data_IF_903020318691
#
_entry.id   IF_903020318691
#
_cell.length_a   1.000
_cell.length_b   1.000
_cell.length_c   1.000
_cell.angle_alpha   90.00
_cell.angle_beta   90.00
_cell.angle_gamma   90.00
#
_symmetry.space_group_name_H-M   'P 1'
#
loop_
_entity.id
_entity.type
_entity.pdbx_description
1 polymer ?
2 branched ?
3 branched ?
4 non-polymer ?
5 water ?
#
# COMPACT_ATOMS: atom_id res chain seq x y z
N UNK A 26 1.64 -1.29 -23.23
CA UNK A 26 1.31 -1.78 -21.87
C UNK A 26 0.38 -0.84 -21.13
N UNK A 27 0.07 -1.20 -19.90
CA UNK A 27 -0.89 -0.50 -19.10
C UNK A 27 -0.50 0.93 -18.85
N UNK A 28 0.78 1.14 -18.51
CA UNK A 28 1.24 2.50 -18.19
C UNK A 28 0.99 3.45 -19.39
N UNK A 29 1.13 2.94 -20.60
CA UNK A 29 0.89 3.73 -21.81
C UNK A 29 -0.58 3.96 -22.11
N UNK A 30 -1.38 2.91 -21.98
CA UNK A 30 -2.83 2.98 -22.15
C UNK A 30 -3.45 4.03 -21.24
N UNK A 31 -2.92 4.10 -20.01
CA UNK A 31 -3.41 4.99 -19.00
C UNK A 31 -2.60 6.27 -18.87
N UNK A 32 -1.76 6.59 -19.85
CA UNK A 32 -0.87 7.75 -19.67
C UNK A 32 -1.59 9.07 -19.33
N UNK A 33 -2.70 9.33 -20.00
CA UNK A 33 -3.46 10.59 -19.81
C UNK A 33 -4.27 10.59 -18.52
N UNK A 34 -4.29 9.47 -17.82
CA UNK A 34 -5.14 9.29 -16.64
C UNK A 34 -4.32 9.33 -15.36
N UNK A 35 -3.42 8.38 -15.19
CA UNK A 35 -2.64 8.35 -13.94
C UNK A 35 -1.52 7.35 -14.12
N UNK A 36 -0.55 7.40 -13.21
CA UNK A 36 0.51 6.42 -13.15
C UNK A 36 -0.02 5.02 -12.87
N UNK A 37 0.69 4.01 -13.36
CA UNK A 37 0.34 2.62 -13.12
C UNK A 37 1.56 2.00 -12.47
N UNK A 38 1.36 1.52 -11.25
CA UNK A 38 2.47 1.09 -10.40
C UNK A 38 2.42 -0.34 -9.94
N UNK A 39 3.56 -0.84 -9.44
CA UNK A 39 3.60 -2.16 -8.82
C UNK A 39 4.53 -2.14 -7.63
N UNK A 40 4.13 -2.85 -6.59
CA UNK A 40 5.00 -3.17 -5.46
C UNK A 40 5.97 -4.25 -5.86
N UNK A 41 7.25 -4.01 -5.60
CA UNK A 41 8.30 -4.96 -5.93
C UNK A 41 8.99 -5.52 -4.69
N UNK A 42 9.04 -6.82 -4.60
CA UNK A 42 9.79 -7.46 -3.53
C UNK A 42 11.29 -7.39 -3.81
N UNK A 43 12.08 -7.84 -2.85
CA UNK A 43 13.55 -7.68 -2.94
C UNK A 43 14.13 -8.53 -4.06
N UNK A 44 13.56 -9.71 -4.30
CA UNK A 44 14.06 -10.59 -5.37
C UNK A 44 13.86 -9.94 -6.75
N UNK A 45 12.69 -9.37 -6.96
CA UNK A 45 12.40 -8.73 -8.22
C UNK A 45 13.26 -7.48 -8.41
N UNK A 46 13.38 -6.65 -7.37
CA UNK A 46 14.12 -5.42 -7.47
C UNK A 46 15.62 -5.59 -7.63
N UNK A 47 16.12 -6.78 -7.40
CA UNK A 47 17.53 -7.09 -7.65
C UNK A 47 17.88 -6.94 -9.12
N UNK A 48 16.89 -7.07 -10.01
CA UNK A 48 17.11 -6.94 -11.45
C UNK A 48 17.67 -8.17 -12.13
N UNK A 49 17.74 -9.28 -11.40
CA UNK A 49 18.31 -10.53 -11.89
C UNK A 49 17.43 -11.19 -12.93
N UNK A 50 16.12 -10.92 -12.88
CA UNK A 50 15.14 -11.66 -13.68
C UNK A 50 14.81 -10.85 -14.91
N UNK A 51 15.42 -11.19 -16.05
CA UNK A 51 15.29 -10.35 -17.26
C UNK A 51 13.85 -10.32 -17.80
N UNK A 52 13.14 -11.40 -17.59
CA UNK A 52 11.75 -11.48 -18.00
C UNK A 52 10.93 -10.43 -17.26
N UNK A 53 11.08 -10.40 -15.93
CA UNK A 53 10.36 -9.40 -15.14
C UNK A 53 10.82 -8.00 -15.44
N UNK A 54 12.12 -7.80 -15.66
CA UNK A 54 12.58 -6.43 -15.98
C UNK A 54 11.89 -5.93 -17.22
N UNK A 55 11.78 -6.78 -18.21
CA UNK A 55 11.13 -6.40 -19.44
C UNK A 55 9.66 -6.09 -19.22
N UNK A 56 8.98 -7.00 -18.53
CA UNK A 56 7.56 -6.82 -18.20
C UNK A 56 7.32 -5.51 -17.44
N UNK A 57 8.10 -5.28 -16.39
CA UNK A 57 7.87 -4.10 -15.57
C UNK A 57 8.06 -2.82 -16.34
N UNK A 58 9.12 -2.75 -17.16
CA UNK A 58 9.39 -1.55 -17.96
C UNK A 58 8.30 -1.28 -18.97
N UNK A 59 7.71 -2.33 -19.50
CA UNK A 59 6.58 -2.21 -20.41
C UNK A 59 5.32 -1.73 -19.73
N UNK A 60 5.02 -2.27 -18.54
CA UNK A 60 3.69 -2.15 -17.96
C UNK A 60 3.52 -1.03 -16.93
N UNK A 61 4.57 -0.78 -16.15
CA UNK A 61 4.47 0.11 -15.00
C UNK A 61 5.38 1.31 -15.15
N UNK A 62 4.93 2.46 -14.65
CA UNK A 62 5.77 3.65 -14.59
C UNK A 62 5.95 4.18 -13.17
N UNK A 63 5.50 3.39 -12.19
CA UNK A 63 5.78 3.67 -10.77
C UNK A 63 6.01 2.34 -10.05
N UNK A 64 6.82 2.39 -8.99
CA UNK A 64 7.08 1.24 -8.17
C UNK A 64 7.15 1.64 -6.72
N UNK A 65 6.83 0.69 -5.85
CA UNK A 65 6.86 0.83 -4.39
C UNK A 65 7.62 -0.39 -3.83
N UNK A 66 8.48 -0.23 -2.82
CA UNK A 66 9.15 -1.37 -2.20
C UNK A 66 8.20 -2.11 -1.30
N UNK A 67 8.05 -3.41 -1.52
CA UNK A 67 7.05 -4.17 -0.77
C UNK A 67 7.35 -4.24 0.72
N UNK A 68 8.64 -4.37 1.05
CA UNK A 68 9.07 -4.53 2.46
C UNK A 68 10.36 -3.83 2.84
N UNK A 69 11.26 -3.61 1.88
CA UNK A 69 12.62 -3.33 2.30
C UNK A 69 12.85 -1.96 2.95
N UNK A 70 11.92 -1.01 2.85
CA UNK A 70 12.10 0.26 3.53
C UNK A 70 11.30 0.38 4.83
N UNK A 71 10.66 -0.72 5.27
CA UNK A 71 9.97 -0.72 6.56
C UNK A 71 11.00 -0.75 7.68
N UNK A 72 10.72 -0.01 8.73
CA UNK A 72 11.69 0.18 9.83
C UNK A 72 12.31 -1.14 10.27
N UNK A 73 11.47 -2.13 10.59
CA UNK A 73 11.93 -3.41 11.13
C UNK A 73 12.63 -4.34 10.17
N UNK A 74 12.58 -4.00 8.89
CA UNK A 74 13.20 -4.79 7.84
C UNK A 74 14.54 -4.15 7.48
N UNK A 75 14.52 -2.83 7.37
CA UNK A 75 15.73 -2.08 7.11
C UNK A 75 16.72 -2.07 8.28
N UNK A 76 16.19 -2.08 9.50
CA UNK A 76 17.02 -1.95 10.69
C UNK A 76 16.79 -3.13 11.59
N UNK A 77 17.80 -3.48 12.36
CA UNK A 77 17.66 -4.52 13.36
C UNK A 77 17.20 -3.95 14.71
N UNK A 78 17.03 -4.84 15.69
CA UNK A 78 16.45 -4.44 16.97
C UNK A 78 17.34 -3.50 17.76
N UNK A 79 18.62 -3.46 17.38
CA UNK A 79 19.60 -2.51 17.97
C UNK A 79 19.70 -1.22 17.17
N UNK A 80 18.89 -1.08 16.13
CA UNK A 80 18.84 0.16 15.36
C UNK A 80 19.84 0.22 14.24
N UNK A 81 20.59 -0.86 14.02
CA UNK A 81 21.60 -0.89 13.01
C UNK A 81 20.95 -1.03 11.63
N UNK A 82 21.51 -0.32 10.66
CA UNK A 82 20.95 -0.21 9.31
C UNK A 82 21.66 -1.12 8.31
N UNK A 83 20.90 -1.70 7.40
CA UNK A 83 21.50 -2.47 6.31
C UNK A 83 20.77 -2.08 5.02
N UNK A 84 21.48 -1.38 4.15
CA UNK A 84 20.89 -0.71 3.01
C UNK A 84 20.83 -1.56 1.73
N UNK A 85 21.25 -2.82 1.79
CA UNK A 85 21.43 -3.62 0.53
C UNK A 85 20.18 -3.61 -0.34
N UNK A 86 19.04 -3.96 0.25
CA UNK A 86 17.83 -4.12 -0.55
C UNK A 86 17.22 -2.80 -0.92
N UNK A 87 17.20 -1.84 0.00
CA UNK A 87 16.60 -0.55 -0.25
C UNK A 87 17.38 0.15 -1.34
N UNK A 88 18.72 0.05 -1.29
CA UNK A 88 19.50 0.64 -2.35
C UNK A 88 19.24 -0.04 -3.71
N UNK A 89 19.13 -1.36 -3.72
CA UNK A 89 18.81 -2.12 -4.94
C UNK A 89 17.48 -1.64 -5.54
N UNK A 90 16.50 -1.43 -4.69
CA UNK A 90 15.20 -0.93 -5.17
C UNK A 90 15.35 0.43 -5.86
N UNK A 91 16.08 1.33 -5.21
CA UNK A 91 16.24 2.69 -5.77
C UNK A 91 17.08 2.63 -7.04
N UNK A 92 18.08 1.78 -7.05
CA UNK A 92 18.86 1.57 -8.28
C UNK A 92 18.00 1.06 -9.47
N UNK A 93 17.07 0.16 -9.16
CA UNK A 93 16.16 -0.41 -10.18
C UNK A 93 15.26 0.70 -10.73
N UNK A 94 14.63 1.47 -9.85
CA UNK A 94 13.81 2.58 -10.29
C UNK A 94 14.57 3.62 -11.10
N UNK A 95 15.82 3.86 -10.70
CA UNK A 95 16.65 4.83 -11.40
C UNK A 95 16.98 4.31 -12.80
N UNK A 96 17.36 3.04 -12.87
CA UNK A 96 17.78 2.39 -14.12
C UNK A 96 16.67 2.47 -15.16
N UNK A 97 15.45 2.24 -14.71
CA UNK A 97 14.29 2.19 -15.60
C UNK A 97 13.48 3.48 -15.64
N UNK A 98 13.98 4.54 -15.01
CA UNK A 98 13.29 5.82 -14.90
C UNK A 98 11.84 5.71 -14.48
N UNK A 99 11.65 5.01 -13.36
CA UNK A 99 10.34 4.79 -12.78
C UNK A 99 10.11 5.76 -11.63
N UNK A 100 8.90 6.26 -11.52
CA UNK A 100 8.48 7.00 -10.34
C UNK A 100 8.53 6.07 -9.15
N UNK A 101 9.11 6.54 -8.04
CA UNK A 101 9.31 5.69 -6.86
C UNK A 101 8.64 6.24 -5.62
N UNK A 102 7.92 5.37 -4.94
CA UNK A 102 7.20 5.71 -3.71
C UNK A 102 7.88 5.04 -2.51
N UNK A 103 8.36 5.83 -1.56
CA UNK A 103 8.89 5.26 -0.30
C UNK A 103 7.76 4.72 0.55
N UNK A 104 7.97 3.53 1.13
CA UNK A 104 6.96 2.88 1.95
C UNK A 104 7.71 2.17 3.10
N UNK A 105 7.53 2.56 4.35
CA UNK A 105 6.73 3.69 4.85
C UNK A 105 7.44 4.16 6.10
N UNK A 106 7.41 5.46 6.38
CA UNK A 106 8.28 5.98 7.44
C UNK A 106 7.81 5.60 8.83
N UNK A 107 6.54 5.82 9.08
CA UNK A 107 5.98 5.65 10.44
C UNK A 107 4.72 4.78 10.40
N UNK A 108 4.85 3.58 10.96
CA UNK A 108 3.82 2.56 10.95
C UNK A 108 3.99 1.68 12.18
N UNK A 109 2.88 1.12 12.66
CA UNK A 109 2.89 0.25 13.86
C UNK A 109 3.27 -1.20 13.60
N UNK A 110 3.36 -1.63 12.33
CA UNK A 110 3.65 -3.00 11.93
C UNK A 110 5.07 -3.15 11.36
N UNK A 111 5.65 -4.35 11.47
CA UNK A 111 6.99 -4.60 10.98
C UNK A 111 7.97 -3.57 11.54
N UNK A 112 7.90 -3.40 12.85
CA UNK A 112 8.80 -2.49 13.58
C UNK A 112 9.05 -3.12 14.95
N UNK A 113 10.33 -3.13 15.34
CA UNK A 113 10.74 -3.78 16.58
C UNK A 113 10.11 -3.15 17.80
N UNK A 114 9.64 -3.98 18.73
CA UNK A 114 9.16 -3.45 20.00
C UNK A 114 10.21 -2.62 20.76
N UNK A 115 11.49 -2.94 20.52
CA UNK A 115 12.62 -2.17 21.06
C UNK A 115 12.62 -0.68 20.73
N UNK A 116 11.91 -0.30 19.67
CA UNK A 116 11.79 1.13 19.38
C UNK A 116 11.02 1.84 20.47
N UNK A 117 10.00 1.15 21.03
CA UNK A 117 9.05 1.76 21.94
C UNK A 117 9.23 1.42 23.43
N UNK A 118 9.89 0.32 23.70
CA UNK A 118 9.83 -0.31 25.02
C UNK A 118 11.22 -0.59 25.56
N UNK A 119 11.37 -0.41 26.86
CA UNK A 119 12.45 -1.04 27.55
C UNK A 119 12.27 -2.56 27.54
N UNK A 120 13.35 -3.28 27.83
CA UNK A 120 13.34 -4.72 27.78
C UNK A 120 12.38 -5.30 28.82
N UNK A 121 12.06 -4.51 29.83
CA UNK A 121 11.12 -4.93 30.89
C UNK A 121 9.66 -4.72 30.49
N UNK A 122 9.45 -4.19 29.28
CA UNK A 122 8.09 -3.91 28.78
C UNK A 122 7.57 -2.51 28.91
N UNK A 123 8.20 -1.68 29.75
CA UNK A 123 7.75 -0.34 30.01
C UNK A 123 8.01 0.57 28.79
N UNK A 124 7.13 1.53 28.57
CA UNK A 124 7.36 2.48 27.47
C UNK A 124 8.45 3.49 27.76
N UNK A 125 9.17 3.86 26.70
CA UNK A 125 10.09 4.98 26.78
C UNK A 125 9.31 6.30 26.71
N UNK A 126 10.00 7.39 27.06
CA UNK A 126 9.35 8.72 27.07
C UNK A 126 9.03 9.17 25.65
N UNK A 127 8.10 10.11 25.59
CA UNK A 127 7.75 10.77 24.35
C UNK A 127 9.00 11.41 23.73
N UNK A 128 9.81 12.08 24.56
CA UNK A 128 11.05 12.70 24.07
C UNK A 128 12.04 11.71 23.45
N UNK A 129 12.19 10.56 24.10
CA UNK A 129 13.09 9.53 23.62
C UNK A 129 12.60 8.99 22.29
N UNK A 130 11.29 8.78 22.19
CA UNK A 130 10.71 8.30 20.92
C UNK A 130 10.78 9.36 19.79
N UNK A 131 10.57 10.62 20.15
CA UNK A 131 10.70 11.68 19.16
C UNK A 131 12.11 11.65 18.57
N UNK A 132 13.13 11.46 19.42
CA UNK A 132 14.52 11.45 18.95
C UNK A 132 14.72 10.32 17.96
N UNK A 133 14.17 9.15 18.27
CA UNK A 133 14.27 8.03 17.33
C UNK A 133 13.56 8.33 16.02
N UNK A 134 12.38 8.93 16.06
CA UNK A 134 11.69 9.25 14.82
C UNK A 134 12.51 10.21 13.99
N UNK A 135 13.09 11.20 14.65
CA UNK A 135 13.90 12.23 14.00
C UNK A 135 15.06 11.58 13.29
N UNK A 136 15.76 10.69 13.97
CA UNK A 136 16.88 10.02 13.36
C UNK A 136 16.41 9.17 12.20
N UNK A 137 15.34 8.45 12.39
CA UNK A 137 14.90 7.51 11.34
C UNK A 137 14.52 8.27 10.05
N UNK A 138 13.70 9.29 10.18
CA UNK A 138 13.23 9.99 8.99
C UNK A 138 14.37 10.77 8.35
N UNK A 139 15.19 11.46 9.17
CA UNK A 139 16.29 12.25 8.63
C UNK A 139 17.26 11.36 7.82
N UNK A 140 17.51 10.17 8.34
CA UNK A 140 18.39 9.23 7.68
C UNK A 140 17.78 8.63 6.41
N UNK A 141 16.58 8.07 6.57
CA UNK A 141 15.95 7.32 5.47
C UNK A 141 15.42 8.24 4.37
N UNK A 142 14.63 9.23 4.73
CA UNK A 142 14.18 10.19 3.73
C UNK A 142 15.35 11.02 3.20
N UNK A 143 16.37 11.24 4.03
CA UNK A 143 17.53 11.97 3.54
C UNK A 143 18.30 11.21 2.49
N UNK A 144 18.52 9.91 2.71
CA UNK A 144 19.35 9.14 1.79
C UNK A 144 18.81 9.19 0.37
N UNK A 145 17.49 9.16 0.26
CA UNK A 145 16.86 9.08 -1.04
C UNK A 145 16.18 10.38 -1.49
N UNK A 146 16.51 11.49 -0.83
CA UNK A 146 16.01 12.81 -1.15
C UNK A 146 16.19 13.05 -2.64
N UNK A 147 15.11 13.44 -3.31
CA UNK A 147 15.17 13.69 -4.76
C UNK A 147 15.10 12.49 -5.66
N UNK A 148 15.29 11.30 -5.10
CA UNK A 148 15.23 10.08 -5.85
C UNK A 148 13.82 9.47 -5.77
N UNK A 149 13.27 9.41 -4.56
CA UNK A 149 11.91 9.02 -4.35
C UNK A 149 11.01 10.24 -4.53
N UNK A 150 10.02 10.12 -5.40
CA UNK A 150 9.14 11.24 -5.67
C UNK A 150 8.08 11.42 -4.60
N UNK A 151 7.76 10.34 -3.89
CA UNK A 151 6.66 10.34 -2.94
C UNK A 151 7.02 9.47 -1.76
N UNK A 152 6.41 9.76 -0.60
CA UNK A 152 6.53 8.96 0.62
C UNK A 152 5.16 8.68 1.22
N UNK A 153 4.94 7.41 1.61
CA UNK A 153 3.96 7.06 2.63
C UNK A 153 4.61 7.41 3.97
N UNK A 154 4.22 8.55 4.51
CA UNK A 154 4.84 9.07 5.73
C UNK A 154 4.28 8.33 6.94
N UNK A 155 2.95 8.28 7.02
CA UNK A 155 2.27 7.52 8.07
C UNK A 155 1.26 6.57 7.39
N UNK A 156 1.20 5.34 7.91
CA UNK A 156 0.34 4.20 7.40
C UNK A 156 -0.57 3.81 8.57
N UNK A 157 -1.89 3.73 8.32
CA UNK A 157 -2.81 2.94 9.16
C UNK A 157 -2.95 3.47 10.59
N UNK A 158 -3.18 4.77 10.71
CA UNK A 158 -3.29 5.43 12.04
C UNK A 158 -4.69 5.42 12.63
N UNK A 159 -5.69 5.08 11.80
CA UNK A 159 -7.09 5.02 12.24
C UNK A 159 -7.42 3.58 12.51
N UNK A 160 -7.94 3.29 13.69
CA UNK A 160 -8.24 1.92 14.02
C UNK A 160 -9.53 1.50 13.35
N UNK A 161 -9.77 0.22 13.35
CA UNK A 161 -10.98 -0.25 12.70
C UNK A 161 -12.24 -0.06 13.50
N UNK A 162 -12.08 0.31 14.77
CA UNK A 162 -13.18 0.81 15.61
C UNK A 162 -13.45 2.30 15.48
N UNK A 163 -12.77 2.94 14.50
CA UNK A 163 -12.94 4.33 14.11
C UNK A 163 -12.35 5.32 15.11
N UNK A 164 -11.70 4.81 16.14
CA UNK A 164 -10.92 5.63 17.03
C UNK A 164 -9.48 5.63 16.48
N UNK A 165 -8.62 6.50 16.99
CA UNK A 165 -7.19 6.43 16.61
C UNK A 165 -6.68 5.06 16.98
N UNK A 166 -5.85 4.47 16.11
CA UNK A 166 -5.31 3.15 16.39
C UNK A 166 -4.47 3.26 17.66
N UNK A 167 -4.65 2.28 18.54
CA UNK A 167 -4.02 2.25 19.84
C UNK A 167 -2.62 1.62 19.74
N UNK A 168 -1.81 2.14 18.81
CA UNK A 168 -0.44 1.65 18.65
C UNK A 168 0.48 2.25 19.70
N UNK A 169 1.69 1.70 19.80
CA UNK A 169 2.70 2.29 20.69
C UNK A 169 3.00 3.73 20.28
N UNK A 170 3.10 3.98 18.97
CA UNK A 170 3.27 5.36 18.48
C UNK A 170 2.27 6.33 19.12
N UNK A 171 1.00 5.96 19.04
CA UNK A 171 -0.08 6.83 19.51
C UNK A 171 -0.16 6.88 21.03
N UNK A 172 0.02 5.73 21.66
CA UNK A 172 -0.02 5.69 23.11
C UNK A 172 1.10 6.54 23.73
N UNK A 173 2.29 6.53 23.12
CA UNK A 173 3.39 7.39 23.63
C UNK A 173 3.30 8.86 23.27
N UNK A 174 2.93 9.18 22.02
CA UNK A 174 3.09 10.51 21.46
C UNK A 174 1.80 11.29 21.26
N UNK A 175 0.66 10.59 21.24
CA UNK A 175 -0.57 11.19 20.77
C UNK A 175 -0.49 11.51 19.29
N UNK A 176 -1.35 12.40 18.80
CA UNK A 176 -1.38 12.65 17.36
C UNK A 176 -0.16 13.46 16.86
N UNK A 177 0.67 13.93 17.80
CA UNK A 177 1.96 14.46 17.41
C UNK A 177 2.79 13.45 16.63
N UNK A 178 2.57 12.15 16.81
CA UNK A 178 3.38 11.19 16.05
C UNK A 178 3.13 11.40 14.57
N UNK A 179 1.91 11.75 14.22
CA UNK A 179 1.59 12.00 12.79
C UNK A 179 2.09 13.36 12.34
N UNK A 180 1.71 14.41 13.08
CA UNK A 180 2.11 15.78 12.77
C UNK A 180 3.63 15.88 12.63
N UNK A 181 4.34 15.31 13.59
CA UNK A 181 5.81 15.41 13.58
C UNK A 181 6.45 14.63 12.41
N UNK A 182 5.90 13.47 12.08
CA UNK A 182 6.41 12.67 10.97
C UNK A 182 6.33 13.42 9.65
N UNK A 183 5.18 14.06 9.39
CA UNK A 183 5.00 14.80 8.14
C UNK A 183 5.90 16.03 8.12
N UNK A 184 6.00 16.71 9.26
CA UNK A 184 6.83 17.91 9.33
C UNK A 184 8.29 17.56 9.03
N UNK A 185 8.78 16.50 9.68
CA UNK A 185 10.11 16.02 9.48
C UNK A 185 10.38 15.57 8.05
N UNK A 186 9.48 14.76 7.49
CA UNK A 186 9.68 14.31 6.10
C UNK A 186 9.77 15.55 5.17
N UNK A 187 8.92 16.53 5.42
CA UNK A 187 8.89 17.72 4.59
C UNK A 187 10.17 18.56 4.72
N UNK A 188 10.74 18.64 5.91
CA UNK A 188 12.02 19.34 6.09
C UNK A 188 13.16 18.61 5.40
N UNK A 189 13.10 17.28 5.41
CA UNK A 189 14.21 16.47 4.88
C UNK A 189 14.18 16.45 3.35
N UNK A 190 13.01 16.25 2.76
CA UNK A 190 12.87 16.37 1.29
C UNK A 190 11.66 17.21 0.97
N UNK A 191 11.84 18.51 0.84
CA UNK A 191 10.71 19.43 0.54
C UNK A 191 10.00 19.16 -0.79
N UNK A 192 10.65 18.46 -1.69
CA UNK A 192 10.05 18.16 -2.99
C UNK A 192 9.20 16.88 -2.99
N UNK A 193 9.32 16.07 -1.94
CA UNK A 193 8.56 14.79 -1.90
C UNK A 193 7.06 15.04 -1.72
N UNK A 194 6.27 14.22 -2.40
CA UNK A 194 4.86 14.22 -2.32
C UNK A 194 4.53 13.30 -1.12
N UNK A 195 4.03 13.92 -0.07
CA UNK A 195 3.82 13.24 1.21
C UNK A 195 2.41 12.74 1.32
N UNK A 196 2.28 11.46 1.67
CA UNK A 196 0.97 10.80 1.76
C UNK A 196 0.69 10.17 3.10
N UNK A 197 -0.59 10.19 3.43
CA UNK A 197 -1.16 9.36 4.49
C UNK A 197 -1.83 8.19 3.78
N UNK A 198 -1.65 6.95 4.27
CA UNK A 198 -2.09 5.73 3.54
C UNK A 198 -2.87 4.85 4.51
N UNK A 199 -3.95 4.21 4.06
CA UNK A 199 -4.70 3.31 4.97
C UNK A 199 -5.60 2.37 4.15
N UNK A 200 -6.05 1.32 4.82
CA UNK A 200 -6.97 0.32 4.24
C UNK A 200 -8.37 0.50 4.81
N UNK A 201 -9.36 0.06 4.03
CA UNK A 201 -10.77 0.10 4.44
C UNK A 201 -11.31 1.52 4.53
N UNK A 202 -10.55 2.50 4.03
CA UNK A 202 -11.05 3.86 3.98
C UNK A 202 -11.91 4.06 2.75
N UNK A 203 -12.13 2.99 2.00
CA UNK A 203 -13.14 2.92 0.93
C UNK A 203 -14.52 2.88 1.50
N UNK A 204 -14.63 2.59 2.79
CA UNK A 204 -15.91 2.27 3.42
C UNK A 204 -16.42 3.34 4.35
N UNK A 205 -17.75 3.46 4.39
CA UNK A 205 -18.39 4.32 5.34
C UNK A 205 -18.01 3.95 6.79
N UNK A 206 -17.73 4.99 7.56
CA UNK A 206 -17.22 4.86 8.92
C UNK A 206 -15.78 5.30 8.96
N UNK A 207 -14.90 4.39 8.51
CA UNK A 207 -13.46 4.66 8.50
C UNK A 207 -13.14 5.78 7.55
N UNK A 208 -13.88 5.90 6.46
CA UNK A 208 -13.70 7.05 5.56
C UNK A 208 -13.82 8.38 6.31
N UNK A 209 -14.93 8.54 7.02
CA UNK A 209 -15.27 9.80 7.63
C UNK A 209 -14.35 10.07 8.81
N UNK A 210 -13.96 9.02 9.51
CA UNK A 210 -13.01 9.14 10.63
C UNK A 210 -11.66 9.67 10.12
N UNK A 211 -11.26 9.16 8.96
CA UNK A 211 -10.01 9.59 8.32
C UNK A 211 -10.06 11.04 7.83
N UNK A 212 -11.18 11.41 7.21
CA UNK A 212 -11.39 12.78 6.81
C UNK A 212 -11.26 13.73 8.00
N UNK A 213 -11.86 13.36 9.13
CA UNK A 213 -11.85 14.25 10.28
C UNK A 213 -10.45 14.39 10.85
N UNK A 214 -9.72 13.29 10.90
CA UNK A 214 -8.35 13.32 11.39
C UNK A 214 -7.47 14.19 10.53
N UNK A 215 -7.52 13.95 9.22
CA UNK A 215 -6.68 14.69 8.30
C UNK A 215 -7.05 16.16 8.31
N UNK A 216 -8.36 16.45 8.34
CA UNK A 216 -8.85 17.85 8.39
C UNK A 216 -8.22 18.65 9.48
N UNK A 217 -8.22 18.08 10.68
CA UNK A 217 -7.74 18.80 11.83
C UNK A 217 -6.20 18.91 11.84
N UNK A 218 -5.53 17.89 11.33
CA UNK A 218 -4.09 18.03 11.14
C UNK A 218 -3.77 19.10 10.08
N UNK A 219 -4.54 19.17 9.00
CA UNK A 219 -4.32 20.21 8.00
C UNK A 219 -4.49 21.62 8.58
N UNK A 220 -5.48 21.79 9.45
CA UNK A 220 -5.72 23.13 10.04
C UNK A 220 -4.58 23.47 10.98
N UNK A 221 -3.96 22.45 11.55
CA UNK A 221 -2.81 22.63 12.37
C UNK A 221 -1.60 23.01 11.54
N UNK A 222 -1.72 22.92 10.22
CA UNK A 222 -0.65 23.29 9.29
C UNK A 222 0.25 22.14 8.84
N UNK A 223 -0.17 20.90 9.07
CA UNK A 223 0.68 19.75 8.71
C UNK A 223 0.84 19.69 7.19
N UNK A 224 2.07 19.53 6.71
CA UNK A 224 2.28 19.40 5.27
C UNK A 224 1.80 18.01 4.87
N UNK A 225 0.95 17.97 3.87
CA UNK A 225 0.46 16.68 3.34
C UNK A 225 -0.07 17.00 1.97
N UNK A 226 0.23 16.12 1.02
CA UNK A 226 -0.08 16.36 -0.38
C UNK A 226 -1.03 15.35 -0.96
N UNK A 227 -0.99 14.12 -0.42
CA UNK A 227 -1.71 13.03 -1.02
C UNK A 227 -2.34 12.13 -0.01
N UNK A 228 -3.35 11.39 -0.49
CA UNK A 228 -4.10 10.45 0.36
C UNK A 228 -4.12 9.11 -0.37
N UNK A 229 -3.58 8.09 0.27
CA UNK A 229 -3.43 6.75 -0.31
C UNK A 229 -4.53 5.85 0.21
N UNK A 230 -5.35 5.35 -0.71
CA UNK A 230 -6.35 4.32 -0.42
C UNK A 230 -5.73 3.01 -0.86
N UNK A 231 -5.55 2.08 0.08
CA UNK A 231 -4.82 0.85 -0.23
C UNK A 231 -5.49 0.06 -1.33
N UNK A 232 -6.83 -0.09 -1.26
CA UNK A 232 -7.53 -0.86 -2.30
C UNK A 232 -7.27 -2.37 -2.23
N UNK A 233 -7.20 -2.90 -1.01
CA UNK A 233 -7.21 -4.36 -0.80
C UNK A 233 -8.67 -4.79 -0.87
N UNK A 234 -9.12 -5.15 -2.04
CA UNK A 234 -10.53 -5.39 -2.29
C UNK A 234 -10.87 -6.88 -2.28
N UNK A 235 -12.15 -7.18 -2.03
CA UNK A 235 -12.65 -8.54 -2.25
C UNK A 235 -13.27 -8.62 -3.62
N UNK A 236 -13.57 -9.83 -4.06
CA UNK A 236 -14.10 -10.03 -5.39
C UNK A 236 -15.48 -9.34 -5.51
N UNK A 237 -16.23 -9.28 -4.39
CA UNK A 237 -17.52 -8.59 -4.36
C UNK A 237 -17.52 -7.22 -3.66
N UNK A 238 -16.93 -7.16 -2.46
CA UNK A 238 -17.02 -6.00 -1.57
C UNK A 238 -15.66 -5.33 -1.50
N UNK A 239 -15.60 -4.01 -1.26
CA UNK A 239 -16.74 -3.13 -1.14
C UNK A 239 -17.26 -2.75 -2.51
N UNK A 240 -18.48 -2.24 -2.57
CA UNK A 240 -19.06 -1.85 -3.84
C UNK A 240 -18.43 -0.58 -4.43
N UNK A 241 -18.50 -0.45 -5.75
CA UNK A 241 -18.01 0.74 -6.45
C UNK A 241 -18.51 2.04 -5.84
N UNK A 242 -19.79 2.08 -5.45
CA UNK A 242 -20.36 3.32 -4.88
C UNK A 242 -19.67 3.80 -3.62
N UNK A 243 -19.22 2.87 -2.79
CA UNK A 243 -18.50 3.18 -1.58
C UNK A 243 -17.12 3.76 -1.91
N UNK A 244 -16.40 3.09 -2.80
CA UNK A 244 -15.07 3.57 -3.19
C UNK A 244 -15.21 4.98 -3.80
N UNK A 245 -16.25 5.17 -4.62
CA UNK A 245 -16.51 6.48 -5.22
C UNK A 245 -16.67 7.58 -4.18
N UNK A 246 -17.43 7.32 -3.11
CA UNK A 246 -17.59 8.33 -2.05
C UNK A 246 -16.27 8.72 -1.41
N UNK A 247 -15.36 7.76 -1.30
CA UNK A 247 -14.01 8.03 -0.78
C UNK A 247 -13.16 8.87 -1.70
N UNK A 248 -13.16 8.57 -2.98
CA UNK A 248 -12.35 9.34 -3.91
C UNK A 248 -12.82 10.78 -3.80
N UNK A 249 -14.15 10.99 -3.84
CA UNK A 249 -14.71 12.35 -3.77
C UNK A 249 -14.39 13.07 -2.45
N UNK A 250 -14.54 12.37 -1.33
CA UNK A 250 -14.35 12.96 -0.03
C UNK A 250 -12.89 13.35 0.17
N UNK A 251 -11.97 12.48 -0.22
CA UNK A 251 -10.55 12.74 0.00
C UNK A 251 -10.05 13.85 -0.92
N UNK A 252 -10.55 13.89 -2.15
CA UNK A 252 -10.20 14.97 -3.08
C UNK A 252 -10.65 16.30 -2.52
N UNK A 253 -11.78 16.31 -1.85
CA UNK A 253 -12.29 17.57 -1.24
C UNK A 253 -11.38 18.14 -0.16
N UNK A 254 -10.47 17.34 0.38
CA UNK A 254 -9.45 17.83 1.33
C UNK A 254 -8.29 18.56 0.66
N UNK A 255 -8.39 18.65 -0.67
CA UNK A 255 -7.39 19.26 -1.51
C UNK A 255 -6.14 18.41 -1.61
N UNK A 256 -6.35 17.09 -1.59
CA UNK A 256 -5.27 16.11 -1.66
C UNK A 256 -5.40 15.34 -2.93
N UNK A 257 -4.28 14.93 -3.51
CA UNK A 257 -4.25 13.99 -4.59
C UNK A 257 -4.56 12.60 -4.03
N UNK A 258 -5.38 11.87 -4.76
CA UNK A 258 -5.78 10.53 -4.40
C UNK A 258 -4.94 9.51 -5.15
N UNK A 259 -4.41 8.55 -4.39
CA UNK A 259 -3.66 7.45 -4.96
C UNK A 259 -4.32 6.16 -4.48
N UNK A 260 -4.41 5.19 -5.39
CA UNK A 260 -4.71 3.80 -5.02
C UNK A 260 -3.39 3.07 -4.97
N UNK A 261 -3.05 2.56 -3.80
CA UNK A 261 -1.66 2.24 -3.51
C UNK A 261 -1.29 0.76 -3.44
N UNK A 262 -2.25 -0.13 -3.23
CA UNK A 262 -1.94 -1.52 -2.87
C UNK A 262 -3.02 -2.42 -3.42
N UNK A 263 -3.38 -2.19 -4.70
CA UNK A 263 -4.51 -2.85 -5.26
C UNK A 263 -4.30 -4.34 -5.40
N UNK A 264 -5.33 -5.06 -4.95
CA UNK A 264 -5.47 -6.46 -5.24
C UNK A 264 -6.91 -6.89 -5.00
N UNK A 265 -7.28 -8.06 -5.54
CA UNK A 265 -8.66 -8.57 -5.39
C UNK A 265 -8.57 -9.98 -4.86
N UNK A 266 -9.03 -10.18 -3.63
CA UNK A 266 -9.01 -11.49 -2.97
C UNK A 266 -10.18 -12.31 -3.50
N UNK A 267 -9.85 -13.41 -4.16
CA UNK A 267 -10.87 -14.27 -4.78
C UNK A 267 -11.19 -15.51 -3.95
N UNK A 268 -10.61 -15.62 -2.75
CA UNK A 268 -10.78 -16.81 -1.93
C UNK A 268 -11.82 -16.63 -0.82
N UNK A 269 -12.41 -17.75 -0.34
CA UNK A 269 -13.37 -17.68 0.73
C UNK A 269 -12.90 -16.79 1.86
N UNK A 270 -13.78 -15.90 2.24
CA UNK A 270 -13.46 -14.89 3.21
C UNK A 270 -13.75 -15.35 4.62
N UNK A 271 -12.81 -15.04 5.52
CA UNK A 271 -12.97 -15.39 6.92
C UNK A 271 -13.11 -14.14 7.80
N UNK A 272 -13.28 -12.97 7.19
CA UNK A 272 -13.28 -11.72 7.96
C UNK A 272 -14.50 -11.57 8.85
N UNK A 273 -15.65 -12.09 8.44
CA UNK A 273 -16.88 -11.89 9.21
C UNK A 273 -17.58 -13.17 9.68
N UNK A 274 -16.82 -14.11 10.21
CA UNK A 274 -17.40 -15.37 10.67
C UNK A 274 -18.05 -15.23 12.06
N UNK A 275 -18.86 -16.20 12.46
CA UNK A 275 -19.48 -16.17 13.78
C UNK A 275 -18.46 -16.24 14.91
N UNK A 276 -18.87 -15.79 16.09
CA UNK A 276 -17.95 -15.67 17.19
C UNK A 276 -17.24 -16.99 17.55
N UNK A 277 -17.94 -18.11 17.36
CA UNK A 277 -17.36 -19.42 17.69
C UNK A 277 -16.07 -19.72 16.89
N UNK A 278 -15.96 -19.09 15.72
CA UNK A 278 -14.84 -19.29 14.80
C UNK A 278 -13.80 -18.17 14.86
N UNK A 279 -13.96 -17.22 15.78
CA UNK A 279 -13.13 -16.02 15.79
C UNK A 279 -11.64 -16.37 15.84
N UNK A 280 -11.30 -17.42 16.57
CA UNK A 280 -9.90 -17.75 16.79
C UNK A 280 -9.43 -18.79 15.79
N UNK A 281 -10.34 -19.60 15.26
CA UNK A 281 -9.94 -20.66 14.35
C UNK A 281 -10.00 -20.20 12.91
N UNK A 282 -10.57 -19.03 12.65
CA UNK A 282 -10.85 -18.64 11.27
C UNK A 282 -9.59 -18.43 10.42
N UNK A 283 -8.41 -18.26 11.04
CA UNK A 283 -7.18 -18.06 10.27
C UNK A 283 -6.40 -19.37 10.08
N UNK A 284 -7.00 -20.47 10.50
CA UNK A 284 -6.39 -21.78 10.34
C UNK A 284 -6.60 -22.27 8.92
N UNK A 285 -5.63 -22.99 8.42
CA UNK A 285 -5.75 -23.53 7.10
C UNK A 285 -6.75 -24.67 7.10
N UNK A 286 -7.71 -24.60 6.18
CA UNK A 286 -8.66 -25.69 5.88
C UNK A 286 -8.83 -25.80 4.36
N UNK A 287 -8.89 -27.01 3.83
CA UNK A 287 -8.96 -27.19 2.38
C UNK A 287 -10.16 -26.46 1.74
N UNK A 288 -11.28 -26.41 2.44
CA UNK A 288 -12.48 -25.74 1.90
C UNK A 288 -12.26 -24.25 1.72
N UNK A 289 -11.35 -23.68 2.50
CA UNK A 289 -11.01 -22.26 2.34
C UNK A 289 -9.99 -21.98 1.26
N UNK A 290 -9.49 -23.03 0.61
CA UNK A 290 -8.43 -22.95 -0.39
C UNK A 290 -8.85 -23.81 -1.60
N UNK A 291 -9.93 -23.41 -2.28
CA UNK A 291 -10.58 -24.28 -3.26
C UNK A 291 -9.94 -24.33 -4.66
N UNK A 292 -8.99 -23.43 -4.94
CA UNK A 292 -8.43 -23.31 -6.30
C UNK A 292 -6.96 -23.65 -6.41
N UNK A 293 -6.51 -24.65 -5.65
CA UNK A 293 -5.12 -25.02 -5.78
C UNK A 293 -4.71 -25.53 -7.15
N UNK A 294 -5.64 -26.12 -7.89
CA UNK A 294 -5.31 -26.64 -9.20
C UNK A 294 -5.38 -25.62 -10.31
N UNK A 295 -5.84 -24.40 -10.01
CA UNK A 295 -6.07 -23.38 -11.02
C UNK A 295 -7.34 -22.59 -10.71
N UNK A 296 -7.41 -21.37 -11.25
CA UNK A 296 -8.61 -20.56 -11.09
C UNK A 296 -9.50 -20.83 -12.30
N UNK A 297 -10.70 -21.35 -12.10
CA UNK A 297 -11.56 -21.70 -13.26
C UNK A 297 -11.96 -20.48 -14.04
N UNK A 298 -12.26 -20.66 -15.31
CA UNK A 298 -12.57 -19.57 -16.18
C UNK A 298 -13.72 -18.70 -15.64
N UNK A 299 -14.72 -19.34 -15.03
CA UNK A 299 -15.86 -18.58 -14.52
C UNK A 299 -15.41 -17.56 -13.46
N UNK A 300 -14.42 -17.93 -12.64
CA UNK A 300 -13.83 -16.99 -11.69
C UNK A 300 -12.89 -15.99 -12.35
N UNK A 301 -12.17 -16.40 -13.39
CA UNK A 301 -11.41 -15.44 -14.17
C UNK A 301 -12.31 -14.34 -14.67
N UNK A 302 -13.48 -14.74 -15.15
CA UNK A 302 -14.45 -13.80 -15.72
C UNK A 302 -14.88 -12.80 -14.63
N UNK A 303 -15.21 -13.33 -13.47
CA UNK A 303 -15.69 -12.47 -12.38
C UNK A 303 -14.59 -11.49 -11.94
N UNK A 304 -13.37 -11.99 -11.88
CA UNK A 304 -12.23 -11.17 -11.51
C UNK A 304 -12.00 -10.07 -12.54
N UNK A 305 -12.10 -10.43 -13.81
CA UNK A 305 -11.96 -9.43 -14.89
C UNK A 305 -13.03 -8.36 -14.79
N UNK A 306 -14.28 -8.77 -14.55
CA UNK A 306 -15.38 -7.80 -14.47
C UNK A 306 -15.18 -6.86 -13.28
N UNK A 307 -14.69 -7.42 -12.16
CA UNK A 307 -14.43 -6.63 -10.96
C UNK A 307 -13.35 -5.58 -11.19
N UNK A 308 -12.21 -5.98 -11.76
CA UNK A 308 -11.21 -5.01 -12.15
C UNK A 308 -11.72 -3.99 -13.17
N UNK A 309 -12.54 -4.42 -14.12
CA UNK A 309 -13.08 -3.49 -15.13
C UNK A 309 -13.95 -2.44 -14.47
N UNK A 310 -14.81 -2.87 -13.56
CA UNK A 310 -15.64 -1.97 -12.79
C UNK A 310 -14.80 -0.92 -12.04
N UNK A 311 -13.74 -1.38 -11.40
CA UNK A 311 -12.91 -0.51 -10.60
C UNK A 311 -12.22 0.51 -11.51
N UNK A 312 -11.64 0.05 -12.61
CA UNK A 312 -10.91 0.99 -13.47
C UNK A 312 -11.83 1.94 -14.23
N UNK A 313 -13.06 1.52 -14.51
CA UNK A 313 -14.07 2.45 -15.01
C UNK A 313 -14.28 3.61 -14.03
N UNK A 314 -14.36 3.28 -12.75
CA UNK A 314 -14.49 4.30 -11.73
C UNK A 314 -13.28 5.23 -11.66
N UNK A 315 -12.08 4.65 -11.73
CA UNK A 315 -10.87 5.44 -11.71
C UNK A 315 -10.81 6.40 -12.91
N UNK A 316 -11.17 5.89 -14.08
CA UNK A 316 -11.19 6.72 -15.27
C UNK A 316 -12.16 7.88 -15.08
N UNK A 317 -13.35 7.57 -14.56
CA UNK A 317 -14.36 8.59 -14.30
C UNK A 317 -13.82 9.76 -13.44
N UNK A 318 -12.96 9.41 -12.49
CA UNK A 318 -12.39 10.36 -11.54
C UNK A 318 -10.90 10.56 -11.75
N UNK A 319 -10.45 10.45 -13.01
CA UNK A 319 -9.04 10.51 -13.28
C UNK A 319 -8.47 11.89 -12.90
N UNK A 320 -9.30 12.93 -12.95
CA UNK A 320 -8.87 14.27 -12.53
C UNK A 320 -8.43 14.35 -11.05
N UNK A 321 -8.91 13.43 -10.22
CA UNK A 321 -8.62 13.40 -8.78
C UNK A 321 -7.50 12.44 -8.39
N UNK A 322 -7.17 11.54 -9.29
CA UNK A 322 -6.32 10.41 -9.00
C UNK A 322 -4.97 10.55 -9.71
N UNK A 323 -3.87 10.39 -8.96
CA UNK A 323 -2.50 10.47 -9.48
C UNK A 323 -1.92 9.12 -9.89
N UNK A 324 -2.44 8.01 -9.31
CA UNK A 324 -1.77 6.72 -9.43
C UNK A 324 -2.66 5.59 -9.01
N UNK A 325 -2.47 4.46 -9.66
CA UNK A 325 -3.04 3.17 -9.26
C UNK A 325 -1.87 2.17 -9.26
N UNK A 326 -1.47 1.74 -8.05
CA UNK A 326 -0.43 0.77 -7.86
C UNK A 326 -1.04 -0.54 -7.36
N UNK A 327 -0.55 -1.63 -7.96
CA UNK A 327 -0.96 -2.98 -7.60
C UNK A 327 0.00 -3.50 -6.59
N UNK A 328 -0.48 -4.28 -5.62
CA UNK A 328 0.41 -4.79 -4.57
C UNK A 328 1.09 -6.09 -5.03
N UNK A 329 1.88 -5.97 -6.08
CA UNK A 329 2.57 -7.07 -6.69
C UNK A 329 2.37 -7.05 -8.20
N UNK A 330 3.19 -7.82 -8.87
CA UNK A 330 3.13 -7.94 -10.32
C UNK A 330 2.34 -9.15 -10.70
N UNK A 331 2.71 -10.32 -10.18
CA UNK A 331 2.03 -11.54 -10.58
C UNK A 331 1.58 -12.37 -9.38
N UNK A 332 0.64 -13.26 -9.61
CA UNK A 332 -0.04 -13.93 -8.51
C UNK A 332 0.86 -14.73 -7.58
N UNK A 333 1.94 -15.27 -8.14
CA UNK A 333 2.88 -16.07 -7.34
C UNK A 333 3.47 -15.30 -6.16
N UNK A 334 3.60 -14.01 -6.31
CA UNK A 334 4.27 -13.16 -5.34
C UNK A 334 3.31 -12.44 -4.42
N UNK A 335 2.00 -12.66 -4.58
CA UNK A 335 1.05 -11.90 -3.78
C UNK A 335 1.07 -12.27 -2.32
N UNK A 336 1.02 -11.25 -1.44
CA UNK A 336 0.94 -11.49 -0.01
C UNK A 336 -0.35 -12.21 0.40
N UNK A 337 -1.35 -12.19 -0.47
CA UNK A 337 -2.65 -12.82 -0.20
C UNK A 337 -2.61 -14.32 -0.29
N UNK A 338 -1.52 -14.87 -0.84
CA UNK A 338 -1.27 -16.30 -0.74
C UNK A 338 -1.04 -16.72 0.69
N UNK A 339 -0.46 -15.83 1.49
CA UNK A 339 -0.24 -16.15 2.90
C UNK A 339 -0.98 -15.39 3.97
N UNK A 340 -1.85 -14.45 3.57
CA UNK A 340 -2.59 -13.63 4.46
C UNK A 340 -4.02 -13.57 3.95
N UNK A 341 -5.02 -13.74 4.82
CA UNK A 341 -4.84 -13.93 6.25
C UNK A 341 -4.63 -15.37 6.66
N UNK A 342 -4.66 -16.29 5.69
CA UNK A 342 -4.45 -17.71 5.94
C UNK A 342 -3.16 -18.18 5.24
N UNK A 343 -2.20 -18.75 6.01
CA UNK A 343 -0.95 -19.17 5.40
C UNK A 343 -1.17 -20.30 4.40
N UNK A 344 -0.42 -20.26 3.30
CA UNK A 344 -0.32 -21.39 2.39
C UNK A 344 -1.50 -21.59 1.44
N UNK A 345 -2.29 -20.53 1.21
CA UNK A 345 -3.32 -20.58 0.16
C UNK A 345 -2.82 -20.25 -1.22
N UNK A 346 -3.66 -20.56 -2.22
CA UNK A 346 -3.35 -20.26 -3.61
C UNK A 346 -4.36 -19.21 -4.08
N UNK A 347 -3.92 -17.95 -4.07
CA UNK A 347 -4.80 -16.82 -4.42
C UNK A 347 -4.43 -16.32 -5.83
N UNK A 348 -5.30 -15.49 -6.42
CA UNK A 348 -5.15 -15.06 -7.80
C UNK A 348 -5.51 -13.56 -7.93
N UNK A 349 -4.83 -12.69 -7.20
CA UNK A 349 -5.32 -11.33 -6.96
C UNK A 349 -4.92 -10.26 -7.95
N UNK A 350 -4.01 -10.57 -8.84
CA UNK A 350 -3.30 -9.59 -9.66
C UNK A 350 -3.53 -9.77 -11.15
N UNK A 351 -2.84 -8.97 -11.97
CA UNK A 351 -3.11 -8.96 -13.43
C UNK A 351 -2.35 -9.97 -14.21
N UNK A 352 -1.29 -10.53 -13.62
CA UNK A 352 -0.42 -11.51 -14.31
C UNK A 352 -0.41 -12.79 -13.48
N UNK A 353 -0.42 -13.91 -14.19
CA UNK A 353 -0.52 -15.20 -13.58
C UNK A 353 0.86 -15.75 -13.17
N UNK A 354 0.89 -16.97 -12.67
CA UNK A 354 2.14 -17.56 -12.12
C UNK A 354 3.19 -17.84 -13.17
N UNK A 355 2.78 -17.79 -14.45
CA UNK A 355 3.70 -17.90 -15.59
C UNK A 355 4.02 -16.53 -16.22
N UNK A 356 3.68 -15.46 -15.51
CA UNK A 356 3.83 -14.07 -15.98
C UNK A 356 3.03 -13.71 -17.21
N UNK A 357 1.96 -14.46 -17.47
CA UNK A 357 1.10 -14.15 -18.58
C UNK A 357 -0.07 -13.29 -18.13
N UNK A 358 -0.49 -12.33 -18.96
CA UNK A 358 -1.61 -11.50 -18.60
C UNK A 358 -2.89 -12.32 -18.48
N UNK A 359 -3.67 -12.01 -17.45
CA UNK A 359 -4.95 -12.66 -17.19
C UNK A 359 -6.03 -11.87 -17.92
N UNK A 360 -7.24 -12.41 -17.98
CA UNK A 360 -8.34 -11.74 -18.65
C UNK A 360 -8.57 -10.32 -18.16
N UNK A 361 -8.43 -10.11 -16.84
CA UNK A 361 -8.56 -8.79 -16.24
C UNK A 361 -7.68 -7.74 -16.93
N UNK A 362 -6.44 -8.12 -17.24
CA UNK A 362 -5.50 -7.22 -17.90
C UNK A 362 -6.06 -6.72 -19.24
N UNK A 363 -6.55 -7.63 -20.08
CA UNK A 363 -7.11 -7.24 -21.36
C UNK A 363 -8.35 -6.36 -21.23
N UNK A 364 -9.15 -6.59 -20.21
CA UNK A 364 -10.30 -5.68 -19.98
C UNK A 364 -9.84 -4.28 -19.64
N UNK A 365 -8.79 -4.17 -18.84
CA UNK A 365 -8.24 -2.85 -18.52
C UNK A 365 -7.69 -2.15 -19.75
N UNK A 366 -7.01 -2.87 -20.62
CA UNK A 366 -6.51 -2.24 -21.85
C UNK A 366 -7.66 -1.76 -22.73
N UNK A 367 -8.66 -2.59 -22.89
CA UNK A 367 -9.82 -2.29 -23.78
C UNK A 367 -10.56 -1.05 -23.30
N UNK A 368 -10.60 -0.79 -21.99
CA UNK A 368 -11.28 0.43 -21.54
C UNK A 368 -10.67 1.69 -22.16
N UNK A 369 -9.38 1.64 -22.43
CA UNK A 369 -8.66 2.77 -22.95
C UNK A 369 -8.57 2.70 -24.47
N UNK A 370 -8.42 1.50 -25.01
CA UNK A 370 -8.28 1.33 -26.45
C UNK A 370 -9.52 1.83 -27.16
N UNK A 371 -10.66 1.58 -26.51
CA UNK A 371 -11.95 1.81 -27.11
C UNK A 371 -12.61 3.10 -26.62
N UNK A 372 -11.78 3.97 -26.01
CA UNK A 372 -12.02 5.41 -25.73
C UNK A 372 -12.23 5.63 -24.24
X LIG B 1 -0.76 -2.93 3.23
X LIG B 1 0.57 -2.43 3.78
X LIG B 1 1.72 -3.21 3.17
X LIG B 1 1.48 -4.68 3.45
X LIG B 1 0.21 -5.09 2.77
X LIG B 1 -0.93 -2.51 1.89
X LIG B 1 0.63 -1.04 3.50
X LIG B 1 2.97 -2.78 3.76
X LIG B 1 2.54 -5.37 2.81
X LIG B 1 -0.86 -4.27 3.21
X LIG B 2 2.77 -6.69 3.33
X LIG B 2 3.75 -7.37 2.39
X LIG B 2 4.15 -8.72 2.92
X LIG B 2 4.57 -8.60 4.37
X LIG B 2 3.52 -7.83 5.14
X LIG B 2 3.20 -7.50 1.10
X LIG B 2 5.14 -9.31 2.12
X LIG B 2 4.63 -9.91 4.87
X LIG B 2 3.30 -6.56 4.57
X LIG B 3 5.67 -10.12 5.81
X LIG B 3 5.29 -11.40 6.54
X LIG B 3 6.30 -11.67 7.62
X LIG B 3 7.68 -11.73 6.99
X LIG B 3 7.92 -10.45 6.18
X LIG B 3 4.07 -11.18 7.23
X LIG B 3 5.94 -12.87 8.28
X LIG B 3 8.62 -11.84 8.05
X LIG B 3 6.90 -10.20 5.22
X LIG C 1 -19.03 -11.25 1.37
X LIG C 1 -18.62 -10.70 2.61
X LIG C 1 -17.62 -11.59 3.28
X LIG C 1 -17.00 -10.87 4.48
X LIG C 1 -16.47 -9.50 4.06
X LIG C 1 -17.65 -8.74 3.47
X LIG C 1 -18.24 -12.76 3.78
X LIG C 1 -16.03 -11.73 5.06
X LIG C 1 -16.01 -8.75 5.17
X LIG C 1 -18.11 -9.47 2.34
X LIG C 2 -14.92 -7.83 4.86
X LIG C 2 -14.62 -7.02 6.10
X LIG C 2 -13.41 -6.09 5.91
X LIG C 2 -12.27 -6.91 5.35
X LIG C 2 -12.77 -7.58 4.08
X LIG C 2 -15.75 -6.21 6.44
X LIG C 2 -13.01 -5.48 7.12
X LIG C 2 -11.20 -6.05 5.03
X LIG C 2 -13.83 -8.48 4.38
X LIG C 3 -9.93 -6.55 5.48
X LIG C 3 -8.95 -6.20 4.39
X LIG C 3 -7.55 -6.55 4.81
X LIG C 3 -7.22 -5.87 6.11
X LIG C 3 -8.30 -6.16 7.14
X LIG C 3 -9.24 -6.91 3.20
X LIG C 3 -6.66 -6.18 3.80
X LIG C 3 -5.99 -6.40 6.54
X LIG C 3 -9.60 -5.93 6.64
X LIG C 4 -4.98 -5.39 6.54
X LIG C 4 -3.90 -5.92 7.42
X LIG C 4 -2.76 -4.94 7.50
X LIG C 4 -2.29 -4.69 6.09
X LIG C 4 -3.47 -4.16 5.29
X LIG C 4 -4.40 -6.15 8.74
X LIG C 4 -1.76 -5.56 8.28
X LIG C 4 -1.17 -3.81 6.05
X LIG C 4 -4.52 -5.14 5.29
X LIG D 1 15.83 10.01 -10.24
#
# INVERSE_FOLDING_TARGET
MLTSAGIAMGQASKLAAATKAAEQTGLKSAYKDNFLIGAALNATIASGADERLNTLIAKEFNSITPENCMKWGVLRDAQGQWNWKDADAFVAFGTKHNLHMVGHTLVWHSQIHDEVFKNADGSYISKAALQKKMEEHITTLAGRYKGKLAAWDVVNEAVGDDLKMRDSHWYKIMGDDFIYNAFTLANEVDPKAHLMYNDYNIERTGKREATVEMIERLQKRGMPIHGLGIQGHLGIDTPPIAEIEKSIIAFAKLGLRVHFTSLDVDVLPSVWELPVAEVSTRFEYKPERDPYTKGLPQEMQDKLAKRYEDLFKLFIKHSDKIDRATFWGVSDDASWLNGFPIPGRTNYPLLFDRKLQPKDAYFRLLDLKRLEHHHHHH
XYS C1 C2 C3 C4 C5 O1 O2 O3 O4 O5
XYP C1 C2 C3 C4 C5 O2 O3 O4 O5
XYP C1 C2 C3 C4 C5 O2 O3 O4 O5
XYP O1 C1 C2 C3 C4 C5 O2 O3 O4 O5
XYP C1 C2 C3 C4 C5 O2 O3 O4 O5
XYP C1 C2 C3 C4 C5 O2 O3 O4 O5
XYP C1 C2 C3 C4 C5 O2 O3 O4 O5
MG MG
#
